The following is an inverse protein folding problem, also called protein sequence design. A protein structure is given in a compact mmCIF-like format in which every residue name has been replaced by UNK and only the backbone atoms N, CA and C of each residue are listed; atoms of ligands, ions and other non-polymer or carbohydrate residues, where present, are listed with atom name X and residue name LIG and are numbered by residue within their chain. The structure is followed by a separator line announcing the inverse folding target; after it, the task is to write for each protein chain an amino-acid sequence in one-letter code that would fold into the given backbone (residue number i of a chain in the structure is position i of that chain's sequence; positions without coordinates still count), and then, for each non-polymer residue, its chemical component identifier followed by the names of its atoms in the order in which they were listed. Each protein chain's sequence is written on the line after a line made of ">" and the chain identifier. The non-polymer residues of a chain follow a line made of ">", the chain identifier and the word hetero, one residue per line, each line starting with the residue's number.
data_IF_349278782991
#
_entry.id   IF_349278782991
#
_cell.length_a   1.000
_cell.length_b   1.000
_cell.length_c   1.000
_cell.angle_alpha   90.00
_cell.angle_beta   90.00
_cell.angle_gamma   90.00
#
_symmetry.space_group_name_H-M   'P 1'
#
loop_
_entity.id
_entity.type
_entity.pdbx_description
1 polymer ?
#
# COMPACT_ATOMS: atom_id res chain seq x y z
N UNK A 1 -17.09 -1.75 12.06
CA UNK A 1 -16.00 -2.03 10.53
C UNK A 1 -14.87 -2.57 10.86
N UNK A 2 -14.68 -3.51 10.37
CA UNK A 2 -13.00 -3.94 9.67
C UNK A 2 -12.20 -3.24 9.11
N UNK A 3 -10.80 -2.90 9.48
CA UNK A 3 -9.91 -2.61 8.40
C UNK A 3 -9.03 -3.82 8.07
N UNK A 4 -8.87 -3.63 6.84
CA UNK A 4 -8.15 -4.80 6.64
C UNK A 4 -6.67 -4.41 5.76
N UNK A 5 -5.17 -4.60 5.90
CA UNK A 5 -4.13 -4.19 5.10
C UNK A 5 -3.30 -4.99 4.49
N UNK A 6 -3.08 -4.71 3.01
CA UNK A 6 -2.30 -5.38 2.01
C UNK A 6 -1.12 -4.80 2.27
N UNK A 7 -0.15 -5.19 2.29
CA UNK A 7 1.46 -4.93 2.38
C UNK A 7 1.93 -5.55 1.48
N UNK A 8 2.28 -4.91 0.14
CA UNK A 8 2.75 -5.76 -1.31
C UNK A 8 4.06 -4.87 -1.46
N UNK A 9 4.45 -5.60 -1.81
CA UNK A 9 6.21 -5.72 -2.07
C UNK A 9 6.49 -5.70 -4.03
N UNK A 10 7.41 -5.09 -3.88
CA UNK A 10 7.78 -4.92 -5.49
C UNK A 10 8.66 -6.23 -6.23
N UNK A 11 8.65 -6.41 -6.79
CA UNK A 11 9.40 -7.53 -7.53
C UNK A 11 10.18 -6.70 -8.15
N UNK A 12 11.47 -7.52 -7.85
CA UNK A 12 12.66 -6.94 -8.16
C UNK A 12 13.15 -6.19 -9.77
N UNK A 13 12.79 -7.38 -10.39
CA UNK A 13 12.54 -7.32 -12.37
C UNK A 13 11.56 -5.60 -12.80
N UNK A 14 10.44 -5.39 -11.86
CA UNK A 14 9.87 -4.33 -12.32
C UNK A 14 10.01 -3.15 -11.68
N UNK A 15 9.57 -2.25 -12.53
CA UNK A 15 10.00 -0.93 -12.05
C UNK A 15 9.51 -0.33 -11.22
N UNK A 16 10.31 0.97 -10.60
CA UNK A 16 9.27 1.14 -9.57
C UNK A 16 7.79 2.40 -10.88
N UNK A 17 8.18 2.97 -11.54
CA UNK A 17 7.24 3.45 -12.59
C UNK A 17 6.17 2.29 -12.73
N UNK A 18 6.44 1.29 -13.08
CA UNK A 18 5.10 0.21 -13.72
C UNK A 18 4.26 -0.64 -12.77
N UNK A 19 5.02 -0.49 -11.38
CA UNK A 19 4.43 -1.09 -10.11
C UNK A 19 3.70 0.19 -9.63
N UNK A 20 4.18 1.36 -9.59
CA UNK A 20 3.38 2.94 -9.11
C UNK A 20 2.18 2.65 -10.18
N UNK A 21 2.49 2.53 -11.42
CA UNK A 21 1.41 2.53 -12.25
C UNK A 21 0.18 1.19 -11.84
N UNK A 22 1.12 0.09 -11.43
CA UNK A 22 0.08 -1.07 -11.27
C UNK A 22 -0.72 -0.98 -10.23
N UNK A 23 -0.47 -0.38 -9.00
CA UNK A 23 -1.21 -0.15 -7.67
C UNK A 23 -2.02 1.28 -7.41
N UNK A 24 -1.73 2.02 -8.50
CA UNK A 24 -2.40 3.42 -8.47
C UNK A 24 -3.46 3.27 -9.83
N UNK A 25 -3.27 2.72 -10.87
CA UNK A 25 -4.28 2.10 -11.74
C UNK A 25 -5.17 1.19 -11.99
N UNK A 26 -3.91 0.06 -11.80
CA UNK A 26 -4.49 -1.41 -12.52
C UNK A 26 -4.96 -2.11 -11.66
N UNK A 27 -4.46 -2.10 -9.74
CA UNK A 27 -5.05 -2.82 -9.30
C UNK A 27 -6.59 -2.01 -8.62
N UNK A 28 -6.72 -0.97 -8.28
CA UNK A 28 -8.32 -0.83 -7.80
C UNK A 28 -9.04 -0.87 -9.18
N UNK A 29 -9.24 -1.00 -10.54
CA UNK A 29 -10.01 -1.17 -11.42
C UNK A 29 -10.69 -2.40 -10.98
N UNK A 30 -9.34 -3.63 -11.01
CA UNK A 30 -9.95 -4.96 -10.97
C UNK A 30 -10.33 -5.22 -9.60
N UNK A 31 -10.15 -4.92 -8.41
CA UNK A 31 -10.41 -4.71 -7.16
C UNK A 31 -11.84 -3.84 -7.24
N UNK A 32 -11.98 -3.24 -7.92
CA UNK A 32 -13.89 -2.72 -7.64
C UNK A 32 -14.92 -3.77 -7.69
N UNK A 33 -14.15 -4.87 -8.67
CA UNK A 33 -15.45 -6.18 -8.74
C UNK A 33 -15.36 -6.64 -7.22
N UNK A 34 -15.00 -7.30 -6.78
CA UNK A 34 -14.21 -7.86 -5.15
C UNK A 34 -14.79 -6.99 -4.13
N UNK A 35 -14.59 -5.83 -4.16
CA UNK A 35 -14.97 -4.81 -3.57
C UNK A 35 -16.61 -4.21 -3.27
N UNK A 36 -17.41 -4.07 -4.84
CA UNK A 36 -18.69 -3.98 -4.88
C UNK A 36 -19.32 -5.10 -4.20
N UNK A 37 -19.14 -6.44 -4.35
CA UNK A 37 -19.66 -7.73 -4.11
C UNK A 37 -19.87 -8.09 -2.94
N UNK A 38 -18.82 -7.58 -2.41
CA UNK A 38 -18.24 -7.97 -0.29
C UNK A 38 -18.36 -6.99 0.39
N UNK A 39 -19.46 -5.64 0.17
CA UNK A 39 -19.80 -4.72 0.81
C UNK A 39 -18.75 -4.28 1.49
N UNK A 40 -17.34 -3.57 0.41
CA UNK A 40 -16.47 -3.10 0.68
C UNK A 40 -16.33 -1.71 0.82
N UNK A 41 -16.79 -1.25 1.86
CA UNK A 41 -17.06 0.33 2.15
C UNK A 41 -16.38 1.80 1.32
N UNK A 42 -14.75 1.28 1.64
CA UNK A 42 -13.62 2.10 1.61
C UNK A 42 -12.39 1.92 0.87
N UNK A 43 -11.89 2.09 0.08
CA UNK A 43 -10.84 1.61 -0.34
C UNK A 43 -9.43 3.21 -0.37
N UNK A 44 -8.28 2.68 0.05
CA UNK A 44 -7.38 3.64 -0.02
C UNK A 44 -5.98 2.54 -0.04
N UNK A 45 -4.95 3.80 -0.89
CA UNK A 45 -3.78 2.88 -1.32
C UNK A 45 -2.87 3.91 -0.76
N UNK A 46 -2.30 3.98 -0.67
CA UNK A 46 -0.71 4.56 0.01
C UNK A 46 0.47 3.78 -1.17
N UNK A 47 1.03 4.43 -1.97
CA UNK A 47 2.23 3.88 -2.48
C UNK A 47 3.55 4.52 -1.49
N UNK A 48 4.17 3.59 -1.40
CA UNK A 48 5.32 3.67 -0.20
C UNK A 48 6.31 4.79 -0.17
N UNK A 49 6.93 5.06 0.42
CA UNK A 49 7.86 6.13 0.55
C UNK A 49 9.17 5.28 -0.27
N UNK A 50 9.75 6.05 -1.25
CA UNK A 50 10.88 5.66 -2.25
C UNK A 50 12.10 4.89 -0.71
N UNK A 51 12.67 3.59 -1.09
CA UNK A 51 13.86 3.40 -0.22
C UNK A 51 14.65 4.24 0.22
N UNK A 52 15.33 5.28 -0.62
CA UNK A 52 16.15 6.56 -0.51
C UNK A 52 15.37 7.51 0.92
N UNK A 53 14.27 8.03 0.54
CA UNK A 53 13.40 8.27 1.55
C UNK A 53 13.40 7.70 3.07
N UNK A 54 13.23 6.30 2.90
CA UNK A 54 12.76 5.72 4.24
C UNK A 54 14.37 5.24 5.01
N UNK A 55 15.56 5.71 3.95
CA UNK A 55 16.83 5.75 4.61
C UNK A 55 16.93 6.91 5.34
N UNK A 56 16.35 8.39 4.85
CA UNK A 56 16.79 9.17 4.89
C UNK A 56 15.58 9.47 6.29
N UNK A 57 14.35 8.64 6.51
CA UNK A 57 14.06 9.13 7.94
C UNK A 57 14.40 8.00 8.67
N UNK A 58 14.83 7.24 8.74
CA UNK A 58 16.11 6.29 9.67
C UNK A 58 16.52 7.25 10.26
N UNK A 59 17.55 8.08 9.90
CA UNK A 59 18.93 8.12 9.95
C UNK A 59 18.72 9.66 10.17
N UNK A 60 17.87 10.38 9.53
CA UNK A 60 17.71 11.97 9.91
C UNK A 60 16.94 12.47 10.66
N UNK A 61 15.51 11.89 11.12
CA UNK A 61 14.89 12.18 11.66
C UNK A 61 15.16 11.71 13.75
N UNK A 62 15.82 11.06 13.24
CA UNK A 62 16.70 10.76 14.71
C UNK A 62 15.53 9.25 15.32
N UNK A 63 14.82 8.98 14.76
CA UNK A 63 13.71 8.29 15.31
C UNK A 63 14.32 7.19 15.09
N UNK A 64 15.10 6.25 15.63
CA UNK A 64 15.69 5.07 15.85
C UNK A 64 14.75 4.00 15.88
N UNK A 65 13.58 4.22 17.18
CA UNK A 65 12.77 2.95 17.42
C UNK A 65 11.90 3.22 16.03
N UNK A 66 11.16 4.33 15.45
CA UNK A 66 10.38 4.25 14.46
C UNK A 66 10.67 2.73 13.39
N UNK A 67 9.65 1.87 13.62
CA UNK A 67 9.43 0.49 12.66
C UNK A 67 8.74 1.12 11.07
N UNK A 68 9.90 1.78 10.49
CA UNK A 68 9.69 2.03 9.09
C UNK A 68 9.61 0.71 8.25
N UNK A 69 8.14 0.87 7.83
CA UNK A 69 7.70 -0.58 7.17
C UNK A 69 8.83 -0.64 5.67
N UNK A 70 8.85 -2.06 5.35
CA UNK A 70 9.79 -2.00 4.55
C UNK A 70 9.14 -2.48 2.82
N UNK A 71 7.73 -2.65 2.78
CA UNK A 71 6.69 -3.07 1.70
C UNK A 71 6.49 -1.40 0.75
N UNK A 72 6.21 -2.14 -0.28
CA UNK A 72 6.26 -0.27 -1.53
C UNK A 72 5.46 -0.14 -1.52
N UNK A 73 3.77 -0.61 -1.18
CA UNK A 73 2.64 -0.04 -1.55
C UNK A 73 1.79 -0.87 0.14
N UNK A 74 0.88 0.01 0.25
CA UNK A 74 -0.07 -0.75 1.19
C UNK A 74 -1.47 -0.17 0.80
N UNK A 75 -2.48 -1.40 0.64
CA UNK A 75 -4.28 -1.16 0.19
C UNK A 75 -4.89 -1.58 1.47
N UNK A 76 -5.73 -0.67 1.66
CA UNK A 76 -6.53 -0.58 3.02
C UNK A 76 -7.96 -0.71 2.39
N UNK A 77 -8.84 -2.16 2.92
CA UNK A 77 -10.04 -2.16 2.97
C UNK A 77 -10.80 -2.16 3.96
N UNK A 78 -11.97 -1.24 3.80
CA UNK A 78 -12.90 -1.37 5.24
C UNK A 78 -14.43 -1.99 4.75
N UNK A 79 -14.41 -3.14 5.59
CA UNK A 79 -15.71 -3.62 5.55
C UNK A 79 -16.54 -3.28 7.14
N UNK A 80 -17.97 -3.61 6.16
CA UNK A 80 -18.83 -3.50 7.42
C UNK A 80 -19.03 -4.93 8.26
N UNK A 81 -19.29 -5.12 9.21
CA UNK A 81 -19.41 -5.98 10.04
C UNK A 81 -20.24 -6.70 9.28
N UNK A 82 -20.21 -8.31 8.76
CA UNK A 82 -21.34 -9.25 8.38
C UNK A 82 -22.45 -8.95 8.78
#
# INVERSE_FOLDING_TARGET
>A
IFKFDLCIYKIDYISSAEFTKYVTETYPSKATSVVRRNGILQYGHTASIPPATRDFIKNQLQQSEWIVPDYDAVVSYWIRDP
#
